data_IF_127338071550
#
_entry.id   IF_127338071550
#
_cell.length_a   1.000
_cell.length_b   1.000
_cell.length_c   1.000
_cell.angle_alpha   90.00
_cell.angle_beta   90.00
_cell.angle_gamma   90.00
#
_symmetry.space_group_name_H-M   'P 1'
#
loop_
_entity.id
_entity.type
_entity.pdbx_description
1 polymer ?
#
# COMPACT_ATOMS: atom_id res chain seq x y z
N UNK A 1 -52.74 -31.70 12.16
CA UNK A 1 -51.92 -33.20 12.17
C UNK A 1 -50.64 -32.32 11.12
N UNK A 2 -49.40 -32.00 11.69
CA UNK A 2 -48.16 -32.26 10.94
C UNK A 2 -47.32 -32.79 10.08
N UNK A 3 -47.68 -32.84 8.80
CA UNK A 3 -47.22 -33.99 7.69
C UNK A 3 -45.87 -33.87 8.19
N UNK A 4 -45.44 -35.13 8.47
CA UNK A 4 -43.52 -35.41 8.93
C UNK A 4 -42.93 -35.53 7.38
N UNK A 5 -41.82 -34.36 7.89
CA UNK A 5 -41.30 -34.21 6.52
C UNK A 5 -40.12 -35.12 6.44
N UNK A 6 -40.34 -35.80 5.20
CA UNK A 6 -39.48 -36.91 4.54
C UNK A 6 -38.08 -36.33 4.74
N UNK A 7 -36.90 -37.40 4.92
CA UNK A 7 -35.73 -37.13 5.67
C UNK A 7 -34.99 -38.13 4.11
N UNK A 8 -34.06 -37.57 4.16
CA UNK A 8 -32.52 -38.87 3.33
C UNK A 8 -32.80 -40.43 3.67
N UNK A 9 -32.73 -40.39 5.17
CA UNK A 9 -32.64 -41.54 5.52
C UNK A 9 -34.19 -42.96 5.28
N UNK A 10 -35.42 -41.82 4.63
CA UNK A 10 -36.78 -42.37 4.47
C UNK A 10 -36.47 -42.48 3.03
N UNK A 11 -35.79 -42.04 2.11
CA UNK A 11 -35.31 -42.24 1.13
C UNK A 11 -34.68 -43.28 0.70
N UNK A 12 -33.46 -43.38 1.30
CA UNK A 12 -32.31 -44.40 1.58
C UNK A 12 -33.21 -45.93 1.61
N UNK A 13 -34.01 -45.84 2.31
CA UNK A 13 -35.14 -46.96 3.09
C UNK A 13 -35.22 -47.40 1.48
N UNK A 14 -36.52 -46.56 0.88
CA UNK A 14 -37.06 -46.68 -0.21
C UNK A 14 -36.34 -47.29 -1.17
N UNK A 15 -34.90 -46.56 -1.94
CA UNK A 15 -34.25 -47.17 -2.46
C UNK A 15 -33.20 -48.38 -2.25
N UNK A 16 -33.21 -48.85 -1.13
CA UNK A 16 -32.74 -50.01 -0.93
C UNK A 16 -30.63 -49.51 -0.79
N UNK A 17 -30.32 -48.40 -0.27
CA UNK A 17 -29.32 -47.81 -0.44
C UNK A 17 -28.68 -47.36 1.11
N UNK A 18 -27.53 -46.55 1.28
CA UNK A 18 -27.17 -46.08 2.07
C UNK A 18 -27.27 -44.36 2.46
N UNK A 19 -27.61 -43.66 3.30
CA UNK A 19 -27.87 -42.49 3.17
C UNK A 19 -27.00 -41.64 2.80
N UNK A 20 -25.42 -42.27 3.02
CA UNK A 20 -24.64 -41.58 1.94
C UNK A 20 -24.58 -41.54 0.31
N UNK A 21 -25.20 -42.57 0.05
CA UNK A 21 -25.56 -43.00 -1.64
C UNK A 21 -26.58 -41.76 -2.07
N UNK A 22 -27.35 -41.87 -1.12
CA UNK A 22 -28.68 -40.81 -1.22
C UNK A 22 -28.18 -39.69 -1.49
N UNK A 23 -27.23 -38.46 -0.36
CA UNK A 23 -26.74 -37.72 -0.39
C UNK A 23 -26.08 -37.01 -1.59
N UNK A 24 -24.79 -38.55 -1.83
CA UNK A 24 -23.79 -38.21 -2.97
C UNK A 24 -24.41 -38.17 -4.69
N UNK A 25 -25.80 -38.89 -4.87
CA UNK A 25 -26.42 -39.29 -5.68
C UNK A 25 -27.11 -38.09 -6.14
N UNK A 26 -27.96 -37.42 -5.18
CA UNK A 26 -28.96 -36.42 -5.74
C UNK A 26 -28.01 -35.13 -5.38
N UNK A 27 -27.37 -34.85 -4.75
CA UNK A 27 -26.46 -33.41 -4.99
C UNK A 27 -25.17 -33.55 -6.04
N UNK A 28 -24.96 -34.21 -6.97
CA UNK A 28 -24.32 -34.99 -8.04
C UNK A 28 -22.66 -35.11 -7.66
N UNK A 29 -22.14 -35.39 -7.02
CA UNK A 29 -20.97 -35.75 -6.43
C UNK A 29 -20.43 -36.40 -7.38
N UNK A 30 -19.27 -35.94 -8.25
CA UNK A 30 -18.99 -37.32 -9.15
C UNK A 30 -17.84 -37.59 -8.83
N UNK A 31 -17.04 -37.56 -7.51
CA UNK A 31 -15.75 -38.29 -7.20
C UNK A 31 -16.15 -39.89 -6.85
N UNK A 32 -17.51 -40.62 -6.74
CA UNK A 32 -17.99 -41.97 -7.02
C UNK A 32 -18.73 -41.92 -8.00
N UNK A 33 -18.43 -43.11 -8.94
CA UNK A 33 -19.41 -43.48 -10.07
C UNK A 33 -20.24 -44.53 -9.44
N UNK A 34 -21.54 -44.31 -9.62
CA UNK A 34 -22.45 -45.44 -8.95
C UNK A 34 -23.59 -45.93 -10.43
N UNK A 35 -23.31 -46.82 -10.41
CA UNK A 35 -24.46 -47.41 -11.44
C UNK A 35 -25.87 -46.59 -11.67
N UNK A 36 -26.10 -46.63 -13.08
CA UNK A 36 -27.12 -46.41 -13.61
C UNK A 36 -28.47 -46.66 -12.78
N UNK A 37 -28.34 -48.05 -12.53
CA UNK A 37 -29.47 -48.53 -11.81
C UNK A 37 -29.87 -47.62 -10.65
N UNK A 38 -28.53 -48.16 -9.73
CA UNK A 38 -28.60 -47.46 -8.08
C UNK A 38 -29.04 -45.57 -8.20
N UNK A 39 -28.74 -44.70 -9.38
CA UNK A 39 -29.12 -43.41 -9.64
C UNK A 39 -30.49 -43.37 -9.62
N UNK A 40 -30.79 -44.47 -10.82
CA UNK A 40 -32.53 -44.36 -10.71
C UNK A 40 -33.00 -44.54 -10.02
N UNK A 41 -32.45 -45.83 -9.32
CA UNK A 41 -33.46 -45.95 -7.62
C UNK A 41 -33.51 -44.62 -7.02
N UNK A 42 -32.56 -44.00 -6.36
CA UNK A 42 -32.49 -43.17 -5.46
C UNK A 42 -33.36 -41.42 -6.48
N UNK A 43 -33.70 -41.37 -7.56
CA UNK A 43 -34.60 -40.31 -8.04
C UNK A 43 -35.40 -41.02 -7.92
N UNK A 44 -35.54 -42.08 -8.69
CA UNK A 44 -37.31 -42.25 -8.59
C UNK A 44 -38.15 -42.37 -6.63
N UNK A 45 -37.16 -42.80 -5.99
CA UNK A 45 -37.52 -43.14 -4.59
C UNK A 45 -37.69 -41.25 -3.72
N UNK A 46 -36.84 -40.70 -4.25
CA UNK A 46 -36.55 -39.26 -3.96
C UNK A 46 -38.18 -38.89 -4.38
N UNK A 47 -38.64 -38.85 -5.64
CA UNK A 47 -39.59 -38.40 -5.93
C UNK A 47 -41.21 -38.92 -5.84
N UNK A 48 -41.23 -40.26 -5.44
CA UNK A 48 -42.23 -40.75 -5.01
C UNK A 48 -42.74 -40.61 -3.65
N UNK A 49 -41.68 -40.43 -2.75
CA UNK A 49 -41.55 -39.34 -1.48
C UNK A 49 -41.88 -38.17 -1.13
N UNK A 50 -41.70 -37.42 -2.36
CA UNK A 50 -41.39 -35.99 -2.45
C UNK A 50 -40.66 -35.29 -1.76
N UNK A 51 -39.01 -36.12 -1.42
CA UNK A 51 -38.01 -35.45 -1.27
C UNK A 51 -37.54 -34.67 -1.78
N UNK A 52 -37.34 -33.43 -1.37
CA UNK A 52 -36.87 -31.98 -1.70
C UNK A 52 -35.72 -32.09 -1.16
N UNK A 53 -34.03 -32.37 -1.73
CA UNK A 53 -32.48 -31.51 -1.00
C UNK A 53 -33.16 -30.48 -0.37
N UNK A 54 -33.13 -30.84 1.15
CA UNK A 54 -32.61 -29.54 1.64
C UNK A 54 -31.79 -28.71 0.82
N UNK A 55 -32.21 -27.74 0.52
CA UNK A 55 -31.58 -26.27 -0.31
C UNK A 55 -30.75 -26.27 0.84
N UNK A 56 -29.42 -26.32 0.36
CA UNK A 56 -28.17 -26.26 1.40
C UNK A 56 -28.35 -24.90 1.91
N UNK A 57 -28.47 -24.76 3.06
CA UNK A 57 -28.43 -23.78 4.19
C UNK A 57 -26.47 -23.36 3.66
N UNK A 58 -26.65 -22.23 2.96
CA UNK A 58 -25.59 -21.28 2.31
C UNK A 58 -25.59 -20.83 3.54
N UNK A 59 -24.31 -21.36 4.28
CA UNK A 59 -24.25 -21.44 5.29
C UNK A 59 -24.37 -19.77 6.15
N UNK A 60 -25.46 -19.39 7.07
CA UNK A 60 -26.12 -18.02 7.63
C UNK A 60 -25.54 -16.93 6.82
N UNK A 61 -25.86 -16.31 5.66
CA UNK A 61 -24.91 -15.63 4.92
C UNK A 61 -23.98 -15.35 5.47
N UNK A 62 -22.86 -16.13 4.73
CA UNK A 62 -21.38 -15.45 4.95
C UNK A 62 -21.24 -14.22 4.61
N UNK A 63 -21.36 -13.06 5.51
CA UNK A 63 -21.11 -11.85 5.38
C UNK A 63 -19.80 -12.10 4.56
N UNK A 64 -20.10 -11.57 3.80
CA UNK A 64 -18.82 -11.31 2.81
C UNK A 64 -17.82 -11.02 3.18
N UNK A 65 -17.09 -11.30 3.42
CA UNK A 65 -15.96 -10.55 4.04
C UNK A 65 -15.64 -8.93 3.41
N UNK A 66 -15.97 -8.39 3.47
CA UNK A 66 -15.54 -6.85 3.45
C UNK A 66 -14.21 -6.61 3.35
N UNK A 67 -13.71 -6.41 1.88
CA UNK A 67 -12.15 -6.53 1.97
C UNK A 67 -11.63 -5.44 0.76
N UNK A 68 -10.66 -4.51 1.61
CA UNK A 68 -10.04 -3.93 0.90
C UNK A 68 -8.36 -4.64 0.45
N UNK A 69 -7.98 -4.01 -0.82
CA UNK A 69 -6.98 -4.06 -1.62
C UNK A 69 -6.09 -2.70 -1.41
N UNK A 70 -4.51 -3.54 -1.22
CA UNK A 70 -3.81 -2.26 -0.32
C UNK A 70 -2.49 -2.28 -1.39
N UNK A 71 -2.21 -1.30 -2.39
CA UNK A 71 -1.30 -2.05 -3.17
C UNK A 71 0.46 -0.68 -2.70
N UNK A 72 1.10 -1.59 -2.75
CA UNK A 72 2.20 -0.74 -1.79
C UNK A 72 3.43 -1.19 -2.91
N UNK A 73 4.48 -0.55 -2.98
CA UNK A 73 5.36 0.13 -3.43
C UNK A 73 6.68 -1.05 -3.05
N UNK A 74 6.90 -0.52 -1.85
CA UNK A 74 7.69 -1.52 -1.13
C UNK A 74 7.05 -1.47 0.92
N UNK A 75 7.37 -2.67 1.15
CA UNK A 75 7.11 -2.77 2.81
C UNK A 75 8.43 -2.92 3.80
N UNK A 76 9.53 -2.99 3.19
CA UNK A 76 10.99 -2.67 3.83
C UNK A 76 11.19 -1.00 4.40
N UNK A 77 10.59 -0.08 3.28
CA UNK A 77 10.28 1.55 4.30
C UNK A 77 9.40 1.56 5.42
N UNK A 78 9.47 1.84 6.46
CA UNK A 78 9.04 2.29 7.51
C UNK A 78 7.73 3.09 7.15
N UNK A 79 8.12 3.91 6.06
CA UNK A 79 6.85 4.93 5.48
C UNK A 79 5.50 4.30 5.15
N UNK A 80 5.85 3.22 4.20
CA UNK A 80 4.74 2.57 3.68
C UNK A 80 4.03 1.57 5.03
N UNK A 81 4.92 1.12 5.99
CA UNK A 81 4.49 -0.21 7.11
C UNK A 81 3.65 1.69 7.88
N UNK A 82 3.90 2.24 7.93
CA UNK A 82 3.04 3.57 9.07
C UNK A 82 1.95 3.99 8.43
N UNK A 83 2.17 4.34 6.50
CA UNK A 83 0.84 4.54 5.91
C UNK A 83 -0.07 2.85 6.17
N UNK A 84 -0.06 1.99 6.10
CA UNK A 84 -0.61 0.80 6.23
C UNK A 84 -1.50 0.53 7.29
N UNK A 85 -0.41 0.72 8.55
CA UNK A 85 -1.43 0.93 9.60
C UNK A 85 -2.22 1.86 9.84
N UNK A 86 -2.57 3.12 9.78
CA UNK A 86 -3.09 3.36 9.82
C UNK A 86 -4.79 3.19 9.04
N UNK A 87 -4.01 3.09 7.97
CA UNK A 87 -5.26 1.90 6.42
C UNK A 87 -5.88 0.76 7.54
N UNK A 88 -5.19 0.29 7.52
CA UNK A 88 -5.66 -1.20 8.54
C UNK A 88 -6.39 -0.95 10.08
N UNK A 89 -6.23 -0.16 10.61
CA UNK A 89 -6.45 0.45 11.75
C UNK A 89 -8.03 1.10 11.54
N UNK A 90 -7.98 1.86 10.44
CA UNK A 90 -9.34 2.31 10.33
C UNK A 90 -10.19 1.29 9.59
N UNK A 91 -9.71 0.88 8.74
CA UNK A 91 -10.23 -0.65 7.90
C UNK A 91 -11.48 -1.64 9.01
N UNK A 92 -10.31 -2.33 10.11
CA UNK A 92 -10.56 -3.14 11.06
C UNK A 92 -12.04 -2.22 11.74
N UNK A 93 -11.94 -0.77 12.16
CA UNK A 93 -13.02 -0.39 12.87
C UNK A 93 -14.26 -0.16 12.07
N UNK A 94 -14.39 -0.54 11.00
CA UNK A 94 -15.05 -0.47 9.58
C UNK A 94 -15.37 -2.04 9.41
N UNK A 95 -15.07 -2.89 10.26
CA UNK A 95 -15.02 -4.49 10.37
C UNK A 95 -14.68 -4.65 8.78
N UNK A 96 -13.71 -4.16 8.14
CA UNK A 96 -12.86 -4.75 6.73
C UNK A 96 -11.79 -5.08 7.19
N UNK A 97 -11.60 -6.49 6.33
CA UNK A 97 -10.21 -7.38 6.30
C UNK A 97 -9.44 -6.48 5.10
N UNK A 98 -8.14 -6.43 4.77
CA UNK A 98 -7.11 -6.00 3.85
C UNK A 98 -6.25 -7.11 3.25
N UNK A 99 -6.08 -7.22 2.32
CA UNK A 99 -5.25 -7.56 1.55
C UNK A 99 -4.37 -7.17 1.01
N UNK A 100 -2.86 -6.70 1.26
CA UNK A 100 -1.65 -6.44 0.83
C UNK A 100 -0.97 -6.78 -0.23
N UNK A 101 -0.89 -6.22 -1.16
CA UNK A 101 -0.05 -6.28 -2.89
C UNK A 101 1.32 -5.50 -2.61
N UNK A 102 2.33 -5.96 -2.42
CA UNK A 102 3.54 -5.51 -2.33
C UNK A 102 4.51 -5.71 -4.06
N UNK A 103 3.70 -4.68 -4.57
CA UNK A 103 4.47 -4.82 -6.06
C UNK A 103 6.09 -4.48 -6.23
N UNK A 104 7.03 -4.40 -5.33
CA UNK A 104 8.43 -4.17 -5.54
C UNK A 104 8.98 -3.38 -6.50
N UNK A 105 8.21 -2.19 -6.55
CA UNK A 105 8.15 -1.52 -7.90
C UNK A 105 8.51 -2.16 -9.15
N UNK A 106 7.87 -3.28 -9.32
CA UNK A 106 8.17 -4.05 -10.79
C UNK A 106 6.59 -3.94 -11.13
N UNK A 107 6.57 -4.00 -12.82
CA UNK A 107 5.22 -3.34 -12.98
C UNK A 107 4.84 -5.12 -13.42
N UNK A 108 5.37 -5.75 -13.83
CA UNK A 108 4.86 -7.39 -13.84
C UNK A 108 4.48 -8.14 -12.45
N UNK A 109 4.55 -7.57 -11.48
CA UNK A 109 3.94 -7.85 -10.26
C UNK A 109 2.61 -6.78 -10.00
N UNK A 110 2.81 -5.68 -10.63
CA UNK A 110 1.97 -5.09 -9.50
C UNK A 110 1.01 -5.45 -11.28
N UNK A 111 0.97 -5.75 -12.55
CA UNK A 111 0.03 -6.29 -13.45
C UNK A 111 -0.34 -7.53 -13.22
N UNK A 112 0.02 -8.49 -12.33
CA UNK A 112 -0.36 -9.66 -12.15
C UNK A 112 -1.59 -9.73 -10.95
N UNK A 113 -1.10 -8.82 -9.74
CA UNK A 113 -2.24 -8.50 -8.88
C UNK A 113 -3.31 -7.46 -9.26
N UNK A 114 -3.76 -6.75 -9.94
CA UNK A 114 -3.93 -6.21 -10.93
C UNK A 114 -5.38 -7.07 -11.52
N UNK A 115 -4.99 -7.85 -12.24
CA UNK A 115 -5.38 -9.20 -13.01
C UNK A 115 -5.92 -9.67 -11.51
N UNK A 116 -5.04 -10.39 -10.96
CA UNK A 116 -5.82 -10.64 -9.15
C UNK A 116 -6.87 -10.17 -8.61
N UNK A 117 -6.69 -9.11 -8.88
CA UNK A 117 -7.79 -7.73 -7.88
C UNK A 117 -9.35 -8.24 -8.70
N UNK A 118 -9.28 -8.09 -9.71
CA UNK A 118 -10.71 -8.59 -10.58
C UNK A 118 -11.45 -9.57 -10.57
N UNK A 119 -10.53 -10.65 -9.77
CA UNK A 119 -11.36 -11.48 -9.36
C UNK A 119 -11.51 -11.95 -7.63
N UNK A 120 -11.11 -10.89 -6.70
CA UNK A 120 -11.69 -10.51 -5.94
C UNK A 120 -12.72 -9.88 -5.43
N UNK A 121 -13.69 -10.21 -4.38
CA UNK A 121 -14.70 -9.55 -4.09
C UNK A 121 -14.55 -8.15 -3.63
N UNK A 122 -13.32 -7.02 -3.87
CA UNK A 122 -12.69 -6.22 -3.14
C UNK A 122 -13.57 -5.13 -3.52
N UNK A 123 -13.76 -4.80 -2.26
CA UNK A 123 -14.78 -3.13 -2.22
C UNK A 123 -14.37 -1.49 -2.25
N UNK A 124 -12.84 -1.72 -2.54
CA UNK A 124 -11.71 -0.43 -3.21
C UNK A 124 -10.53 -1.24 -2.75
N UNK A 125 -10.26 -0.30 -3.44
CA UNK A 125 -8.56 -0.06 -3.62
C UNK A 125 -7.73 0.86 -3.43
N UNK A 126 -6.90 0.95 -2.54
CA UNK A 126 -5.52 1.96 -1.80
C UNK A 126 -4.69 1.75 -2.80
N UNK A 127 -4.07 2.56 -3.32
CA UNK A 127 -2.80 2.51 -4.03
C UNK A 127 -1.66 3.60 -2.52
N UNK A 128 -0.67 3.21 -2.14
CA UNK A 128 0.08 4.05 -1.15
C UNK A 128 1.62 4.25 -2.19
N UNK A 129 0.88 4.66 -3.32
CA UNK A 129 2.27 5.75 -4.41
C UNK A 129 1.47 5.19 -5.77
N UNK A 130 1.92 6.38 -6.65
CA UNK A 130 1.20 6.32 -8.59
C UNK A 130 1.52 5.16 -8.96
N UNK A 131 0.74 4.61 -9.11
CA UNK A 131 0.44 3.49 -10.04
C UNK A 131 1.27 3.51 -11.73
N UNK A 132 1.85 2.22 -12.28
CA UNK A 132 2.28 2.34 -13.75
C UNK A 132 1.47 2.71 -14.69
N UNK A 133 2.53 3.79 -15.01
CA UNK A 133 1.48 4.55 -16.08
C UNK A 133 0.44 3.83 -17.30
N UNK A 134 1.35 2.38 -17.44
CA UNK A 134 0.89 1.44 -18.37
C UNK A 134 -0.79 1.03 -17.77
N UNK A 135 -0.78 0.86 -16.76
CA UNK A 135 -2.13 0.53 -15.79
C UNK A 135 -3.42 1.59 -15.65
N UNK A 136 -2.97 3.07 -15.78
CA UNK A 136 -4.31 3.73 -15.69
C UNK A 136 -5.48 3.90 -16.44
N UNK A 137 -5.18 3.14 -17.22
CA UNK A 137 -6.12 3.00 -18.19
C UNK A 137 -7.31 1.72 -17.71
N UNK A 138 -6.60 0.49 -17.31
CA UNK A 138 -7.20 -0.65 -16.26
C UNK A 138 -7.75 -0.28 -14.97
N UNK A 139 -7.08 1.25 -14.43
CA UNK A 139 -7.58 1.58 -12.94
C UNK A 139 -8.66 2.38 -12.82
N UNK A 140 -8.80 2.98 -14.37
CA UNK A 140 -9.75 3.80 -14.78
C UNK A 140 -10.95 3.33 -14.87
N UNK A 141 -10.87 2.13 -15.51
CA UNK A 141 -11.90 1.31 -15.64
C UNK A 141 -12.54 0.34 -14.19
N UNK A 142 -11.73 0.28 -13.71
CA UNK A 142 -11.78 -0.37 -12.43
C UNK A 142 -12.60 0.58 -11.50
N UNK A 143 -11.90 1.99 -11.70
CA UNK A 143 -12.50 2.50 -10.58
C UNK A 143 -14.20 3.39 -10.99
N UNK A 144 -14.82 2.74 -12.02
CA UNK A 144 -16.38 2.71 -12.32
C UNK A 144 -16.74 1.93 -11.43
N UNK A 145 -16.52 0.20 -11.20
CA UNK A 145 -17.05 -0.49 -10.09
C UNK A 145 -16.69 -0.24 -8.69
N UNK A 146 -15.55 0.04 -8.41
CA UNK A 146 -14.53 -0.07 -6.87
C UNK A 146 -14.34 0.91 -6.91
N UNK A 147 -14.24 2.06 -5.53
CA UNK A 147 -13.66 3.17 -5.36
C UNK A 147 -12.36 2.86 -5.49
N UNK A 148 -11.57 3.75 -6.01
CA UNK A 148 -9.84 3.87 -5.87
C UNK A 148 -9.32 5.30 -5.52
N UNK A 149 -8.40 4.90 -4.32
CA UNK A 149 -7.64 6.25 -3.39
C UNK A 149 -6.40 6.04 -4.05
N UNK A 150 -5.87 7.18 -4.25
CA UNK A 150 -4.47 7.16 -4.71
C UNK A 150 -3.58 8.00 -3.66
N UNK A 151 -2.29 7.99 -2.81
CA UNK A 151 -1.63 8.84 -2.05
C UNK A 151 -0.94 9.15 -2.86
N UNK A 152 -0.91 10.60 -2.60
CA UNK A 152 0.11 11.70 -3.63
C UNK A 152 -0.11 11.20 -5.19
N UNK A 153 -1.04 11.03 -5.38
CA UNK A 153 -1.74 11.09 -6.98
C UNK A 153 -0.94 12.27 -7.54
N UNK A 154 -0.25 11.58 -9.16
CA UNK A 154 0.45 12.83 -9.83
C UNK A 154 -0.11 12.91 -11.11
N UNK A 155 -1.26 11.98 -11.46
CA UNK A 155 -1.45 11.48 -12.68
C UNK A 155 -2.81 12.51 -12.66
N UNK A 156 -3.05 13.34 -13.47
CA UNK A 156 -4.29 14.39 -13.76
C UNK A 156 -5.28 13.63 -14.79
N UNK A 157 -4.67 12.71 -15.66
CA UNK A 157 -5.60 11.58 -16.13
C UNK A 157 -6.39 11.00 -15.71
N UNK A 158 -5.56 10.65 -14.08
CA UNK A 158 -6.43 9.61 -13.18
C UNK A 158 -7.71 10.29 -12.58
N UNK A 159 -8.88 10.24 -13.39
CA UNK A 159 -10.10 10.93 -12.04
C UNK A 159 -10.37 10.07 -10.98
N UNK A 160 -9.31 10.01 -10.25
CA UNK A 160 -9.60 9.03 -9.03
C UNK A 160 -9.60 9.78 -7.48
N UNK A 161 -10.25 9.84 -6.69
CA UNK A 161 -9.61 10.13 -5.32
C UNK A 161 -8.26 10.43 -4.87
N UNK A 162 -7.71 11.14 -4.24
CA UNK A 162 -6.02 11.42 -3.91
C UNK A 162 -6.66 11.70 -2.15
N UNK A 163 -5.18 11.55 -1.55
CA UNK A 163 -4.83 11.69 -0.36
C UNK A 163 -3.60 12.51 -0.36
N UNK A 164 -3.18 13.91 -0.77
CA UNK A 164 -2.28 15.16 -0.90
C UNK A 164 -1.25 15.29 -0.02
N UNK A 165 0.18 15.52 -0.25
CA UNK A 165 0.91 16.58 1.25
C UNK A 165 1.42 17.48 -0.18
N UNK A 166 1.26 18.51 0.48
CA UNK A 166 2.09 19.68 0.27
C UNK A 166 3.73 19.46 0.42
N UNK A 167 4.29 19.29 -0.62
CA UNK A 167 6.04 18.99 -0.90
C UNK A 167 6.46 19.94 -0.46
N UNK A 168 6.01 20.78 -1.53
CA UNK A 168 6.58 22.36 -1.49
C UNK A 168 6.75 22.87 -0.07
N UNK A 169 5.49 22.61 0.58
CA UNK A 169 5.62 23.29 1.69
C UNK A 169 6.54 22.52 2.78
N UNK A 170 6.55 21.22 3.03
CA UNK A 170 7.54 20.55 3.70
C UNK A 170 9.21 21.02 3.02
N UNK A 171 9.32 21.49 2.22
CA UNK A 171 11.09 21.93 1.65
C UNK A 171 10.94 22.90 2.28
N UNK A 172 9.99 23.82 2.14
CA UNK A 172 10.20 25.32 2.94
C UNK A 172 10.73 25.20 4.27
N UNK A 173 9.64 24.44 5.52
CA UNK A 173 9.77 24.17 6.28
C UNK A 173 11.47 23.90 6.89
N UNK A 174 11.65 22.58 5.95
CA UNK A 174 12.85 21.92 6.27
C UNK A 174 14.26 23.23 5.64
N UNK A 175 14.20 23.73 4.73
CA UNK A 175 14.90 24.77 4.18
C UNK A 175 14.83 26.01 5.40
N UNK A 176 13.89 26.45 5.92
CA UNK A 176 13.85 27.27 7.13
C UNK A 176 14.41 27.23 8.20
N UNK A 177 14.11 26.02 8.77
CA UNK A 177 14.89 25.35 9.97
C UNK A 177 16.46 25.34 10.22
N UNK A 178 16.73 25.23 8.84
CA UNK A 178 18.25 24.95 8.88
C UNK A 178 18.75 26.70 8.95
N UNK A 179 18.27 27.17 8.36
CA UNK A 179 18.52 29.03 7.93
C UNK A 179 18.48 29.20 9.02
N UNK A 180 17.01 29.02 10.31
CA UNK A 180 17.16 29.61 11.73
C UNK A 180 18.59 29.36 12.48
N UNK A 181 18.47 27.79 12.34
CA UNK A 181 20.22 26.92 12.77
C UNK A 181 21.32 27.94 12.20
N UNK A 182 21.33 28.76 11.62
CA UNK A 182 22.18 29.41 10.73
C UNK A 182 23.20 28.10 9.85
N UNK A 183 22.72 27.57 9.49
CA UNK A 183 23.06 26.77 8.22
C UNK A 183 23.17 27.59 7.11
N UNK A 184 24.40 27.82 6.28
CA UNK A 184 24.12 28.50 4.88
C UNK A 184 24.33 27.76 4.47
N UNK A 185 25.54 26.63 4.27
CA UNK A 185 26.19 25.83 3.14
C UNK A 185 25.73 24.44 3.76
N UNK A 186 25.17 23.75 2.54
CA UNK A 186 24.17 23.10 2.87
C UNK A 186 24.00 21.72 1.80
N UNK A 187 24.15 20.22 1.65
CA UNK A 187 23.89 19.82 0.83
C UNK A 187 22.06 18.96 1.13
N UNK A 188 21.57 19.03 -0.31
CA UNK A 188 20.24 18.00 -0.07
C UNK A 188 20.31 16.55 -1.23
N UNK A 189 20.43 15.84 -0.44
CA UNK A 189 20.65 13.94 -0.76
C UNK A 189 19.11 13.30 -1.15
N UNK A 190 19.01 13.22 -2.82
CA UNK A 190 17.91 12.42 -2.99
C UNK A 190 17.78 11.27 -3.90
N UNK A 191 17.37 10.59 -4.17
CA UNK A 191 16.94 9.86 -5.27
C UNK A 191 16.67 10.70 -6.54
N UNK A 192 16.22 10.09 -7.57
CA UNK A 192 16.29 10.63 -9.13
C UNK A 192 15.20 11.47 -9.15
N UNK A 193 15.47 13.01 -9.47
CA UNK A 193 14.38 14.23 -9.77
C UNK A 193 13.61 13.82 -11.06
N UNK A 194 13.25 12.40 -11.33
CA UNK A 194 12.38 12.66 -12.64
C UNK A 194 11.56 13.25 -12.97
N UNK A 195 11.01 12.96 -14.24
CA UNK A 195 9.31 14.05 -14.15
C UNK A 195 8.20 13.11 -13.75
N UNK A 196 8.41 11.71 -13.22
CA UNK A 196 7.49 10.51 -12.74
C UNK A 196 7.80 11.22 -11.31
N UNK A 197 8.02 11.57 -10.45
CA UNK A 197 8.85 11.74 -9.30
C UNK A 197 8.17 13.58 -9.18
N UNK A 198 7.22 14.01 -9.14
CA UNK A 198 7.20 15.43 -9.49
C UNK A 198 7.28 15.29 -7.79
N UNK A 199 6.77 14.96 -6.84
CA UNK A 199 6.25 15.21 -5.36
C UNK A 199 8.07 15.39 -4.11
N UNK A 200 8.98 14.58 -5.52
CA UNK A 200 10.50 14.79 -4.94
C UNK A 200 10.89 16.57 -5.29
N UNK A 201 10.72 16.22 -6.39
CA UNK A 201 11.25 17.62 -6.94
C UNK A 201 10.35 18.79 -6.47
N UNK A 202 9.43 18.89 -6.00
CA UNK A 202 8.30 20.03 -5.29
C UNK A 202 8.91 20.09 -4.22
N UNK A 203 9.08 19.04 -3.23
CA UNK A 203 10.17 19.20 -1.99
C UNK A 203 11.62 19.79 -1.90
N UNK A 204 12.32 19.58 -3.11
CA UNK A 204 13.59 20.02 -3.12
C UNK A 204 13.34 21.29 -3.54
N UNK A 205 12.45 22.03 -4.36
CA UNK A 205 12.33 22.64 -4.64
C UNK A 205 12.09 24.08 -3.80
N UNK A 206 10.63 23.13 -2.95
CA UNK A 206 10.28 24.35 -1.79
C UNK A 206 11.80 24.74 -0.83
N UNK A 207 12.54 23.36 -0.73
CA UNK A 207 13.87 23.79 0.08
C UNK A 207 14.66 24.40 -0.41
N UNK A 208 15.11 24.78 -1.87
CA UNK A 208 15.99 25.66 -2.51
C UNK A 208 15.15 26.95 -2.31
N UNK A 209 13.95 26.94 -2.45
CA UNK A 209 13.01 28.85 -2.09
C UNK A 209 13.86 29.09 -1.06
N UNK A 210 13.81 28.92 -0.16
CA UNK A 210 13.87 29.49 1.58
C UNK A 210 15.24 30.02 1.08
N UNK A 211 16.76 28.76 1.20
CA UNK A 211 17.83 29.29 0.59
C UNK A 211 17.61 30.51 -0.63
N UNK A 212 17.30 30.59 -1.28
CA UNK A 212 17.36 31.45 -2.46
C UNK A 212 16.77 33.11 -1.50
N UNK A 213 15.42 32.85 -1.21
CA UNK A 213 15.39 34.32 -0.47
C UNK A 213 16.09 34.28 0.66
N UNK A 214 16.79 33.93 1.16
CA UNK A 214 17.84 34.29 1.78
C UNK A 214 19.23 34.71 1.80
N UNK A 215 19.13 34.60 0.00
CA UNK A 215 20.16 34.88 -0.29
C UNK A 215 21.16 33.93 -0.70
N UNK A 216 21.45 32.53 0.08
CA UNK A 216 22.20 31.49 -0.40
C UNK A 216 21.99 30.68 -0.93
N UNK A 217 21.07 30.70 -1.93
CA UNK A 217 20.70 29.77 -2.80
C UNK A 217 21.95 28.88 -3.94
N UNK A 218 23.46 29.80 -4.15
CA UNK A 218 24.60 29.14 -4.75
C UNK A 218 25.07 28.29 -3.14
N UNK A 219 24.66 28.26 -2.61
CA UNK A 219 25.59 27.46 -1.25
C UNK A 219 24.75 26.11 -1.03
N UNK A 220 23.65 25.72 -2.03
CA UNK A 220 23.04 24.73 -1.65
C UNK A 220 23.24 23.73 -2.41
N UNK A 221 24.00 22.40 -2.20
CA UNK A 221 24.53 21.50 -3.16
C UNK A 221 23.34 20.25 -3.53
N UNK A 222 22.88 20.20 -4.54
CA UNK A 222 21.84 18.64 -4.69
C UNK A 222 21.92 17.57 -5.06
N UNK A 223 22.44 16.78 -4.54
CA UNK A 223 23.06 15.49 -4.76
C UNK A 223 22.42 14.19 -5.52
N UNK A 224 21.81 14.27 -5.99
CA UNK A 224 20.62 13.27 -6.65
C UNK A 224 21.30 12.01 -7.18
N UNK A 225 20.51 10.77 -6.71
CA UNK A 225 21.11 9.76 -7.39
C UNK A 225 20.87 9.40 -9.09
N UNK A 226 21.59 8.83 -9.47
CA UNK A 226 21.28 8.29 -11.32
C UNK A 226 20.85 7.36 -11.31
N UNK A 227 19.70 7.52 -12.34
CA UNK A 227 18.38 6.83 -12.83
C UNK A 227 18.85 4.91 -12.68
N UNK A 228 20.11 4.40 -13.34
CA UNK A 228 20.50 3.43 -13.19
C UNK A 228 20.73 2.71 -11.60
N UNK A 229 21.21 3.64 -10.72
CA UNK A 229 21.47 3.38 -9.31
C UNK A 229 19.73 3.23 -8.91
N UNK A 230 18.49 3.75 -9.20
CA UNK A 230 17.61 3.65 -8.72
C UNK A 230 17.07 2.62 -8.64
N UNK A 231 17.56 2.10 -10.67
CA UNK A 231 17.07 0.85 -11.36
C UNK A 231 17.52 -0.74 -10.41
N UNK A 232 19.10 -0.07 -10.46
CA UNK A 232 19.87 -1.44 -9.88
C UNK A 232 19.94 -1.83 -8.85
N UNK A 233 19.63 -1.16 -7.56
CA UNK A 233 19.40 -1.57 -6.54
C UNK A 233 17.94 -1.81 -6.06
N UNK A 234 17.79 -3.50 -6.51
CA UNK A 234 16.39 -3.86 -6.00
C UNK A 234 16.92 -4.46 -4.06
N UNK A 235 16.29 -3.61 -3.77
CA UNK A 235 16.52 -3.90 -2.13
C UNK A 235 15.47 -3.22 -1.27
N UNK A 236 15.84 -3.88 -0.07
CA UNK A 236 15.56 -3.34 1.77
C UNK A 236 15.89 -1.86 1.76
N UNK A 237 17.20 -1.67 1.39
CA UNK A 237 18.37 -1.14 1.89
C UNK A 237 18.45 0.43 0.75
N UNK A 238 17.83 0.51 -0.50
CA UNK A 238 18.12 1.08 -1.46
C UNK A 238 18.28 2.71 -1.10
N UNK A 239 17.47 3.63 -0.66
CA UNK A 239 17.37 4.56 0.14
C UNK A 239 18.21 4.59 1.08
N UNK A 240 18.69 4.07 2.00
CA UNK A 240 19.80 4.19 2.88
C UNK A 240 21.04 3.92 1.60
N UNK A 241 21.14 3.44 0.77
CA UNK A 241 22.33 3.32 0.23
C UNK A 241 22.92 4.77 -0.61
N UNK A 242 21.98 5.15 -1.23
CA UNK A 242 21.47 6.55 -1.22
C UNK A 242 22.52 7.23 -0.62
N UNK A 243 21.80 7.76 0.34
CA UNK A 243 22.70 8.32 1.39
C UNK A 243 23.92 8.49 1.96
N UNK A 244 24.28 6.52 1.89
CA UNK A 244 25.41 6.46 2.41
C UNK A 244 26.68 6.88 1.53
N UNK A 245 26.51 6.37 0.11
CA UNK A 245 26.98 6.37 -1.24
C UNK A 245 27.34 7.75 -1.52
N UNK A 246 26.18 8.46 -1.61
CA UNK A 246 26.40 9.44 -2.21
C UNK A 246 26.90 11.06 -1.45
N UNK A 247 26.81 10.66 0.19
CA UNK A 247 27.76 11.38 1.02
C UNK A 247 29.01 10.96 1.19
N UNK A 248 29.59 9.95 1.01
CA UNK A 248 30.74 9.46 0.57
C UNK A 248 31.41 9.76 -0.60
N UNK A 249 31.01 10.24 -1.53
CA UNK A 249 31.50 10.88 -2.99
C UNK A 249 31.44 12.21 -2.75
N UNK A 250 30.65 12.94 -1.96
CA UNK A 250 29.71 14.57 -1.95
C UNK A 250 31.46 15.12 -1.09
N UNK A 251 31.35 14.32 0.38
CA UNK A 251 32.19 15.00 0.88
C UNK A 251 34.14 14.65 0.73
N UNK A 252 34.27 14.29 -0.83
CA UNK A 252 35.51 14.35 -1.40
C UNK A 252 35.93 15.47 -1.75
N UNK A 253 34.61 16.35 -1.99
CA UNK A 253 35.09 17.69 -2.49
C UNK A 253 34.41 18.79 -1.75
N UNK A 254 33.10 18.34 -1.24
CA UNK A 254 32.49 19.38 -0.12
C UNK A 254 33.39 19.09 1.18
N UNK A 255 33.84 20.46 1.67
CA UNK A 255 34.81 19.99 2.73
C UNK A 255 33.80 20.61 4.19
N UNK A 256 33.36 22.14 3.38
CA UNK A 256 32.88 22.83 4.65
C UNK A 256 31.12 22.82 4.55
N UNK A 257 30.83 21.77 3.97
CA UNK A 257 29.50 21.47 4.74
C UNK A 257 28.93 21.49 5.91
N UNK A 258 28.08 22.71 6.53
CA UNK A 258 27.30 22.39 8.05
C UNK A 258 25.99 21.56 8.18
N UNK A 259 25.39 21.16 6.89
CA UNK A 259 24.13 20.76 7.07
C UNK A 259 23.93 19.46 6.06
N UNK A 260 23.97 18.26 5.95
CA UNK A 260 23.19 17.63 5.03
C UNK A 260 21.66 17.03 5.02
N UNK A 261 20.83 17.36 4.50
CA UNK A 261 19.35 16.71 4.25
C UNK A 261 19.39 15.19 3.47
N UNK A 262 18.71 14.36 3.67
CA UNK A 262 17.76 13.40 3.41
C UNK A 262 16.81 13.44 3.10
N UNK A 263 16.44 13.52 1.46
CA UNK A 263 14.76 13.34 1.40
C UNK A 263 13.59 12.53 1.79
N UNK A 264 14.11 11.83 2.71
CA UNK A 264 13.84 10.81 4.20
C UNK A 264 14.58 10.64 4.99
N UNK A 265 13.80 9.55 6.01
CA UNK A 265 14.92 9.49 7.13
C UNK A 265 15.47 8.21 6.78
N UNK A 266 14.93 7.21 5.22
CA UNK A 266 16.16 6.44 5.25
C UNK A 266 17.10 7.04 4.44
N UNK A 267 17.26 7.45 3.40
CA UNK A 267 18.32 8.65 3.28
C UNK A 267 19.19 9.43 4.58
N UNK A 268 18.37 9.68 5.23
CA UNK A 268 19.11 10.12 6.71
C UNK A 268 20.14 9.88 7.53
N UNK A 269 19.67 8.08 7.65
CA UNK A 269 20.38 7.10 8.01
C UNK A 269 21.50 6.71 7.38
N UNK A 270 21.53 6.66 5.84
CA UNK A 270 22.88 6.21 5.20
C UNK A 270 23.27 7.79 5.46
N UNK A 271 23.00 8.27 5.59
CA UNK A 271 24.01 10.12 5.72
C UNK A 271 24.69 9.80 6.69
N UNK A 272 24.16 9.60 7.89
CA UNK A 272 24.94 9.74 9.55
C UNK A 272 25.59 8.46 9.48
N UNK A 273 25.28 6.97 8.78
CA UNK A 273 26.50 6.29 8.99
C UNK A 273 27.55 6.42 7.86
N UNK A 274 27.35 6.83 6.89
CA UNK A 274 29.15 7.70 6.37
C UNK A 274 29.14 8.44 6.85
N UNK A 275 28.81 9.22 7.45
CA UNK A 275 29.70 10.60 7.98
C UNK A 275 30.80 9.93 9.41
N UNK A 276 29.62 8.89 10.08
CA UNK A 276 30.32 8.11 10.88
C UNK A 276 31.39 7.28 10.91
N UNK A 277 31.38 6.73 9.80
CA UNK A 277 32.90 5.79 8.90
C UNK A 277 33.95 7.12 8.59
N UNK A 278 33.17 8.02 7.75
CA UNK A 278 34.22 9.70 7.70
C UNK A 278 34.95 10.02 8.90
N UNK A 279 34.85 9.84 10.29
CA UNK A 279 35.14 10.17 11.38
C UNK A 279 34.14 11.54 11.63
N UNK A 280 33.03 11.73 11.06
CA UNK A 280 32.83 13.34 11.09
C UNK A 280 32.05 13.04 12.91
N UNK A 281 31.24 14.29 13.29
CA UNK A 281 30.62 14.01 14.19
C UNK A 281 29.05 14.67 13.79
N UNK A 282 27.87 13.74 14.70
CA UNK A 282 26.93 14.34 13.93
C UNK A 282 26.53 14.81 15.93
N UNK A 283 25.72 16.10 15.56
CA UNK A 283 26.02 17.20 14.94
C UNK A 283 26.89 18.28 14.97
N UNK A 284 27.65 17.17 15.35
CA UNK A 284 29.55 18.74 16.21
C UNK A 284 29.69 19.35 14.80
N UNK A 285 29.90 18.22 13.93
CA UNK A 285 30.84 18.57 12.68
C UNK A 285 29.55 18.90 11.19
N UNK A 286 28.81 17.80 11.16
CA UNK A 286 27.62 18.19 10.53
C UNK A 286 26.42 18.06 10.78
N UNK A 287 25.56 18.95 10.46
CA UNK A 287 23.73 18.07 10.91
C UNK A 287 23.32 17.47 10.06
N UNK A 288 22.57 16.43 10.48
CA UNK A 288 21.80 15.60 9.56
C UNK A 288 20.10 16.21 9.91
N UNK A 289 19.45 16.25 8.73
CA UNK A 289 17.88 15.97 8.49
C UNK A 289 17.07 15.31 7.64
N UNK A 290 16.32 14.54 7.87
CA UNK A 290 15.51 14.19 7.02
C UNK A 290 14.32 13.97 7.35
N UNK A 291 13.18 13.42 6.75
CA UNK A 291 11.78 13.33 6.49
C UNK A 291 10.74 12.44 6.86
N UNK A 292 9.37 12.07 7.71
CA UNK A 292 9.17 11.24 7.85
C UNK A 292 8.83 10.72 9.42
N UNK A 293 9.66 11.18 10.62
CA UNK A 293 9.41 11.07 11.71
C UNK A 293 9.29 9.32 12.23
N UNK A 294 10.03 8.65 11.60
CA UNK A 294 9.88 7.24 11.64
C UNK A 294 9.87 7.21 13.14
N UNK A 295 10.03 5.76 13.54
CA UNK A 295 9.87 4.90 14.64
C UNK A 295 11.28 5.03 14.94
N UNK A 296 12.37 4.63 13.78
CA UNK A 296 13.70 4.79 14.21
C UNK A 296 14.77 5.81 14.36
N UNK A 297 14.23 7.26 13.60
CA UNK A 297 14.50 8.68 13.94
C UNK A 297 14.26 9.22 15.56
N UNK A 298 13.53 8.34 15.88
CA UNK A 298 13.14 8.67 17.80
C UNK A 298 14.15 7.93 18.36
N UNK A 299 15.04 6.70 18.14
CA UNK A 299 15.86 5.93 18.91
C UNK A 299 16.90 7.13 19.42
N UNK A 300 17.16 6.76 20.75
CA UNK A 300 18.06 8.46 21.45
C UNK A 300 19.56 8.20 20.37
N UNK A 301 20.39 7.15 20.57
CA UNK A 301 21.30 7.22 20.15
C UNK A 301 21.50 7.79 17.88
N UNK A 302 20.11 7.54 17.72
CA UNK A 302 20.06 8.32 16.65
C UNK A 302 19.92 9.71 16.53
N UNK A 303 18.60 9.97 17.01
CA UNK A 303 18.11 11.53 17.52
C UNK A 303 18.04 12.16 16.29
N UNK A 304 17.62 11.80 15.37
CA UNK A 304 17.46 12.66 13.78
C UNK A 304 16.20 13.87 13.96
N UNK A 305 16.76 15.03 13.32
CA UNK A 305 15.87 15.83 13.24
C UNK A 305 15.14 15.62 11.84
N UNK A 306 14.08 15.45 11.82
CA UNK A 306 12.77 15.27 10.28
C UNK A 306 11.44 15.85 10.98
N UNK A 307 11.03 15.96 9.48
CA UNK A 307 9.64 16.31 9.42
C UNK A 307 8.37 15.46 10.02
N UNK A 308 7.72 16.05 10.74
CA UNK A 308 6.72 15.10 10.94
C UNK A 308 5.34 15.62 9.97
N UNK A 309 4.92 14.99 8.92
CA UNK A 309 3.82 14.73 8.42
C UNK A 309 2.33 13.83 8.54
N UNK A 310 2.30 13.54 9.65
CA UNK A 310 1.24 12.71 10.37
C UNK A 310 1.11 11.59 8.70
N UNK A 311 2.05 10.43 8.80
CA UNK A 311 1.81 9.36 8.03
C UNK A 311 1.06 8.40 8.14
N UNK A 312 0.76 8.11 9.41
CA UNK A 312 -0.07 7.34 9.72
C UNK A 312 -2.08 7.60 9.86
N UNK A 313 -2.21 8.77 10.10
CA UNK A 313 -3.38 9.80 9.60
C UNK A 313 -3.74 10.02 7.99
N UNK A 314 -2.66 10.15 7.29
CA UNK A 314 -2.93 9.64 5.69
C UNK A 314 -3.17 8.75 5.48
N UNK A 315 -2.82 7.35 5.85
CA UNK A 315 -3.49 6.29 5.50
C UNK A 315 -4.80 6.07 6.03
N UNK A 316 -5.25 7.22 7.44
CA UNK A 316 -6.82 6.77 7.73
C UNK A 316 -6.99 7.60 6.81
N UNK A 317 -6.66 8.76 6.06
CA UNK A 317 -7.93 9.24 5.64
C UNK A 317 -8.33 8.39 4.24
N UNK A 318 -7.09 8.02 3.57
CA UNK A 318 -7.43 7.35 2.09
C UNK A 318 -8.65 6.32 2.44
N UNK A 319 -8.23 5.28 3.77
CA UNK A 319 -9.07 4.32 4.39
C UNK A 319 -10.98 5.26 4.81
N UNK A 320 -11.20 6.49 4.83
CA UNK A 320 -11.97 7.21 5.18
C UNK A 320 -12.75 7.71 3.66
N UNK A 321 -11.99 8.31 2.65
CA UNK A 321 -12.49 8.34 1.73
C UNK A 321 -12.86 7.12 0.97
N UNK A 322 -12.27 6.16 1.25
CA UNK A 322 -12.97 4.57 0.23
C UNK A 322 -14.44 4.24 1.29
N UNK A 323 -14.64 4.81 2.35
CA UNK A 323 -15.40 4.12 3.02
C UNK A 323 -16.77 4.99 3.02
N UNK A 324 -16.69 6.69 2.75
CA UNK A 324 -18.05 7.49 1.97
C UNK A 324 -18.11 6.79 0.88
N UNK A 325 -17.27 6.75 -0.15
CA UNK A 325 -17.71 6.02 -1.71
C UNK A 325 -18.42 5.15 -1.16
N UNK A 326 -18.33 3.80 -0.69
CA UNK A 326 -18.74 2.59 -0.37
C UNK A 326 -19.99 2.43 0.24
N UNK A 327 -20.36 3.82 1.35
CA UNK A 327 -21.82 4.32 1.49
C UNK A 327 -22.35 4.93 0.79
N UNK A 328 -22.27 5.91 -0.15
CA UNK A 328 -22.81 6.50 -0.99
C UNK A 328 -23.34 5.86 -2.05
N UNK A 329 -22.74 5.10 -2.67
CA UNK A 329 -23.10 3.89 -3.60
C UNK A 329 -23.89 2.91 -3.10
N UNK A 330 -24.25 2.64 -1.97
CA UNK A 330 -25.35 1.80 -1.38
C UNK A 330 -26.73 2.43 -1.42
N UNK A 331 -26.64 3.89 -0.85
CA UNK A 331 -27.73 4.56 -1.01
C UNK A 331 -28.42 4.76 -2.22
N UNK A 332 -27.79 4.79 -3.21
CA UNK A 332 -28.63 4.96 -4.68
C UNK A 332 -28.65 3.74 -5.36
N UNK A 333 -28.94 2.52 -4.50
CA UNK A 333 -29.37 1.27 -4.81
C UNK A 333 -30.79 0.55 -4.14
N UNK A 334 -31.41 1.53 -3.56
CA UNK A 334 -32.96 1.50 -2.49
C UNK A 334 -34.23 1.78 -3.28
#
# INVERSE_FOLDING_TARGET
MAKKKVTSSDVAKRAGVSQATVSMVLNKKYNVSFSKEVIQKVEAAAGELGYELPKRRTQRGERREKLLVVISPNLTNPYYVMLLQGIESRATEQGFGIFVCNTQRDLKLEERYLKMISTLNAQGIIYMCNPGKCFLGQLKEMSERIPVVVINNQEKHLDVDAVELDNTKLGRLMGRHLLELGHQHVAYITPPLTARQKQRFRRVEGFLDEFRKAGYGDQVIVKEADEEFDRNVPGIDAEYRIGYDLTKELLRTEKDLTAIVGLNDMIAFGIMDALQDMKYKVPGDVSVMGCDNTLFSKVKKVSLTTIEHFVVHKGMDACDIIMKKISSDRKSVV
#
